data_IF_146296841238
#
_entry.id   IF_146296841238
#
_cell.length_a   1.000
_cell.length_b   1.000
_cell.length_c   1.000
_cell.angle_alpha   90.00
_cell.angle_beta   90.00
_cell.angle_gamma   90.00
#
_symmetry.space_group_name_H-M   'P 1'
#
loop_
_entity.id
_entity.type
_entity.pdbx_description
1 polymer ?
#
# COMPACT_ATOMS: atom_id res chain seq x y z
N UNK A 1 -6.90 9.65 2.85
CA UNK A 1 -6.54 11.21 2.94
C UNK A 1 -7.86 11.39 1.79
N UNK A 2 -8.39 11.14 0.97
CA UNK A 2 -9.48 11.07 0.05
C UNK A 2 -10.76 12.28 0.83
N UNK A 3 -11.30 11.99 1.91
CA UNK A 3 -12.49 12.64 2.67
C UNK A 3 -12.28 14.02 2.63
N UNK A 4 -10.72 14.36 3.06
CA UNK A 4 -10.75 15.60 3.09
C UNK A 4 -10.53 16.37 2.05
N UNK A 5 -10.13 15.83 1.27
CA UNK A 5 -10.26 16.85 -0.52
C UNK A 5 -11.82 17.03 -0.66
N UNK A 6 -12.34 16.08 -0.76
CA UNK A 6 -13.84 15.95 -0.97
C UNK A 6 -14.53 17.33 -0.70
N UNK A 7 -14.12 16.90 1.07
CA UNK A 7 -15.00 18.39 2.14
C UNK A 7 -14.17 19.77 1.91
N UNK A 8 -13.33 19.92 1.16
CA UNK A 8 -12.83 20.89 0.74
C UNK A 8 -13.41 21.63 -0.56
N UNK A 9 -13.87 20.49 -1.52
CA UNK A 9 -14.25 20.86 -2.75
C UNK A 9 -13.15 20.80 -3.67
N UNK A 10 -11.74 19.99 -3.39
CA UNK A 10 -10.57 20.56 -4.16
C UNK A 10 -10.72 19.27 -5.23
N UNK A 11 -11.49 18.17 -5.01
CA UNK A 11 -11.58 17.16 -5.92
C UNK A 11 -11.39 17.24 -7.24
N UNK A 12 -12.12 18.55 -7.69
CA UNK A 12 -12.31 18.87 -9.07
C UNK A 12 -10.91 19.50 -9.98
N UNK A 13 -10.55 20.41 -8.92
CA UNK A 13 -8.83 20.57 -9.37
C UNK A 13 -7.54 19.67 -9.48
N UNK A 14 -7.80 18.63 -8.73
CA UNK A 14 -6.81 17.29 -9.03
C UNK A 14 -6.76 16.25 -10.03
N UNK A 15 -7.83 16.48 -10.56
CA UNK A 15 -8.51 15.10 -11.25
C UNK A 15 -8.68 16.34 -13.10
N UNK A 16 -8.68 17.76 -12.93
CA UNK A 16 -8.33 18.06 -14.85
C UNK A 16 -7.32 18.54 -15.02
N UNK A 17 -7.20 17.56 -16.30
CA UNK A 17 -5.89 17.80 -16.71
C UNK A 17 -5.81 19.01 -17.72
N UNK A 18 -4.25 19.89 -17.37
CA UNK A 18 -4.06 20.82 -18.29
C UNK A 18 -4.58 20.84 -19.91
N UNK A 19 -5.17 21.45 -20.11
CA UNK A 19 -5.33 22.14 -22.01
C UNK A 19 -4.28 22.04 -22.57
N UNK A 20 -4.15 21.68 -23.81
CA UNK A 20 -3.08 22.13 -24.64
C UNK A 20 -3.04 23.15 -25.01
N UNK A 21 -2.05 23.89 -25.55
CA UNK A 21 -1.88 24.75 -26.09
C UNK A 21 -1.91 24.88 -27.50
N UNK A 22 -3.31 25.38 -28.36
CA UNK A 22 -3.32 25.72 -29.83
C UNK A 22 -3.48 26.99 -30.18
N UNK A 23 -3.76 27.40 -31.26
CA UNK A 23 -3.57 28.65 -31.52
C UNK A 23 -5.01 29.07 -31.71
N UNK A 24 -6.08 28.81 -30.71
CA UNK A 24 -7.18 29.22 -30.93
C UNK A 24 -8.02 30.21 -29.75
N UNK A 25 -8.13 31.12 -29.46
CA UNK A 25 -8.30 31.98 -28.43
C UNK A 25 -9.67 31.70 -27.61
N UNK A 26 -10.55 30.53 -28.18
CA UNK A 26 -11.23 29.84 -26.61
C UNK A 26 -10.38 29.18 -25.93
N UNK A 27 -9.27 28.84 -26.13
CA UNK A 27 -8.54 28.00 -25.43
C UNK A 27 -7.56 28.82 -24.52
N UNK A 28 -7.29 29.86 -24.76
CA UNK A 28 -6.58 31.19 -23.73
C UNK A 28 -7.39 31.10 -22.51
N UNK A 29 -8.91 31.26 -22.73
CA UNK A 29 -9.69 31.49 -21.73
C UNK A 29 -9.87 30.08 -20.80
N UNK A 30 -9.69 28.88 -21.55
CA UNK A 30 -9.84 27.90 -20.27
C UNK A 30 -8.84 27.44 -20.02
N UNK A 31 -7.32 27.76 -20.38
CA UNK A 31 -5.95 28.20 -19.63
C UNK A 31 -5.77 28.75 -18.73
N UNK A 32 -6.89 30.01 -18.68
CA UNK A 32 -6.13 31.32 -18.02
C UNK A 32 -7.52 30.68 -16.52
N UNK A 33 -8.65 30.24 -16.82
CA UNK A 33 -9.32 29.86 -15.85
C UNK A 33 -9.09 28.06 -15.25
N UNK A 34 -8.18 27.22 -16.02
CA UNK A 34 -7.38 26.35 -15.18
C UNK A 34 -6.27 26.71 -14.45
N UNK A 35 -5.36 27.50 -14.90
CA UNK A 35 -4.46 27.87 -14.10
C UNK A 35 -4.71 28.63 -12.80
N UNK A 36 -5.89 29.41 -12.88
CA UNK A 36 -6.06 29.89 -11.27
C UNK A 36 -6.81 28.71 -10.53
N UNK A 37 -7.49 27.91 -11.19
CA UNK A 37 -7.87 26.72 -10.45
C UNK A 37 -6.91 26.14 -9.80
N UNK A 38 -5.70 25.93 -10.22
CA UNK A 38 -4.61 25.13 -9.93
C UNK A 38 -4.15 25.89 -9.14
N UNK A 39 -3.65 27.13 -9.02
CA UNK A 39 -2.91 28.22 -7.95
C UNK A 39 -3.62 28.09 -6.72
N UNK A 40 -5.15 28.46 -6.86
CA UNK A 40 -6.20 27.97 -5.45
C UNK A 40 -5.94 26.73 -5.02
N UNK A 41 -6.28 25.22 -5.62
CA UNK A 41 -5.86 24.10 -5.02
C UNK A 41 -4.42 24.12 -4.55
N UNK A 42 -3.23 24.59 -5.39
CA UNK A 42 -2.40 24.18 -4.37
C UNK A 42 -2.29 25.34 -3.20
N UNK A 43 -2.51 26.09 -3.37
CA UNK A 43 -2.28 27.33 -2.29
C UNK A 43 -3.19 26.47 -1.11
N UNK A 44 -4.42 25.76 -1.24
CA UNK A 44 -5.38 25.13 0.30
C UNK A 44 -4.31 23.96 0.36
N UNK A 45 -3.49 23.13 -0.54
CA UNK A 45 -3.26 22.18 0.04
C UNK A 45 -1.82 22.55 0.67
N UNK A 46 -1.18 23.43 0.21
CA UNK A 46 -0.15 24.07 0.98
C UNK A 46 -0.25 24.79 2.33
N UNK A 47 -1.26 25.35 2.65
CA UNK A 47 -2.09 25.59 3.77
C UNK A 47 -2.43 24.61 4.81
N UNK A 48 -2.51 23.42 4.42
CA UNK A 48 -2.94 22.54 5.44
C UNK A 48 -1.34 21.41 5.46
N UNK A 49 -0.13 21.88 5.11
CA UNK A 49 1.11 21.68 5.57
C UNK A 49 1.25 22.31 6.83
N UNK A 50 2.37 21.17 7.55
CA UNK A 50 3.14 21.65 8.49
C UNK A 50 4.08 22.79 8.07
N UNK A 51 4.68 23.72 8.79
CA UNK A 51 5.74 24.49 8.50
C UNK A 51 7.08 23.84 7.58
N UNK A 52 7.13 22.59 8.19
CA UNK A 52 8.39 21.79 7.70
C UNK A 52 8.11 21.12 6.24
N UNK A 53 6.93 20.60 6.09
CA UNK A 53 6.33 20.10 4.16
C UNK A 53 6.20 21.53 3.73
N UNK A 54 5.59 22.52 4.11
CA UNK A 54 5.32 23.45 3.46
C UNK A 54 6.95 23.90 2.94
N UNK A 55 7.77 23.73 3.74
CA UNK A 55 9.57 24.59 3.03
C UNK A 55 9.87 23.84 2.01
N UNK A 56 9.55 22.39 1.78
CA UNK A 56 9.83 21.18 1.08
C UNK A 56 8.91 21.38 -0.27
N UNK A 57 7.98 21.86 0.10
CA UNK A 57 6.94 21.81 -1.29
C UNK A 57 6.47 22.65 -1.46
N UNK A 58 7.03 24.30 -1.35
CA UNK A 58 6.44 25.45 -1.64
C UNK A 58 6.73 25.85 -2.92
N UNK A 59 7.52 25.47 -3.81
CA UNK A 59 8.32 25.72 -4.93
C UNK A 59 7.04 25.61 -6.07
N UNK A 60 7.25 26.47 -6.74
CA UNK A 60 5.90 26.90 -8.15
C UNK A 60 6.10 25.66 -9.22
N UNK A 61 7.35 24.83 -8.80
CA UNK A 61 7.48 23.39 -9.71
C UNK A 61 6.23 22.49 -9.52
N UNK A 62 5.34 22.93 -8.61
CA UNK A 62 4.63 21.89 -8.26
C UNK A 62 2.81 22.44 -8.96
N UNK A 63 2.15 21.30 -9.66
CA UNK A 63 0.86 21.77 -10.02
C UNK A 63 0.31 21.32 -8.60
N UNK A 64 -1.14 21.34 -8.39
CA UNK A 64 -1.72 21.47 -7.10
C UNK A 64 -1.76 19.54 -7.49
N UNK A 65 -2.03 19.14 -8.49
CA UNK A 65 -2.43 17.51 -8.35
C UNK A 65 -1.00 16.86 -8.92
N UNK A 66 0.24 17.23 -9.02
CA UNK A 66 1.40 17.08 -8.65
C UNK A 66 1.89 17.06 -7.28
N UNK A 67 1.39 17.88 -6.60
CA UNK A 67 1.63 18.00 -5.19
C UNK A 67 0.89 17.48 -4.42
N UNK A 68 -0.16 16.87 -4.75
CA UNK A 68 -1.53 16.31 -4.38
C UNK A 68 -1.10 14.68 -4.55
N UNK A 69 -0.09 14.34 -5.72
CA UNK A 69 -0.24 12.64 -5.76
C UNK A 69 1.27 12.28 -5.04
N UNK A 70 2.42 13.76 -4.92
CA UNK A 70 3.49 13.53 -4.11
C UNK A 70 3.32 13.50 -2.65
N UNK A 71 2.50 13.70 -2.20
CA UNK A 71 2.07 13.73 -0.27
C UNK A 71 1.27 12.34 -0.39
N UNK A 72 0.30 12.23 -1.29
CA UNK A 72 -0.07 10.72 -1.04
C UNK A 72 0.42 9.77 -1.17
N UNK A 73 1.46 9.67 -2.13
CA UNK A 73 2.19 8.63 -1.97
C UNK A 73 3.11 8.33 -1.05
N UNK A 74 3.78 9.70 -0.21
CA UNK A 74 4.66 9.47 0.76
C UNK A 74 4.11 9.43 2.29
N UNK A 75 3.05 9.61 2.16
CA UNK A 75 2.29 9.58 3.30
C UNK A 75 0.87 9.09 3.83
N UNK A 76 0.21 8.27 2.57
CA UNK A 76 -1.02 7.27 2.28
C UNK A 76 -1.21 6.54 3.58
N UNK A 77 -1.48 6.96 5.10
CA UNK A 77 -1.91 6.49 6.07
C UNK A 77 -2.58 5.27 5.73
N UNK A 78 -3.86 5.46 5.18
CA UNK A 78 -4.84 4.30 4.66
C UNK A 78 -4.49 3.48 4.41
N UNK A 79 -3.17 3.14 3.43
CA UNK A 79 -3.28 2.26 2.67
C UNK A 79 -1.64 1.14 4.05
N UNK A 80 -1.34 2.62 4.06
CA UNK A 80 0.02 1.91 5.22
C UNK A 80 -1.02 1.59 6.90
N UNK A 81 -2.29 1.44 7.03
CA UNK A 81 -3.39 1.28 7.93
C UNK A 81 -3.76 -0.55 7.80
N UNK A 82 -3.84 -0.54 6.36
CA UNK A 82 -3.86 -1.87 5.87
C UNK A 82 -2.91 -2.84 5.86
N UNK A 83 -1.86 -2.46 5.15
CA UNK A 83 -0.31 -3.00 5.51
C UNK A 83 0.03 -3.54 6.72
N UNK A 84 -0.07 -2.96 7.88
CA UNK A 84 0.14 -2.56 9.20
C UNK A 84 -0.73 -4.03 9.70
N UNK A 85 -1.97 -3.74 9.29
CA UNK A 85 -3.08 -4.37 10.05
C UNK A 85 -3.07 -6.09 8.92
N UNK A 86 -2.13 -6.49 7.42
CA UNK A 86 -2.11 -7.61 6.96
C UNK A 86 -0.67 -7.91 7.72
N UNK A 87 0.30 -7.25 7.90
CA UNK A 87 1.47 -7.84 8.44
C UNK A 87 1.24 -8.78 9.81
N UNK A 88 0.39 -7.80 10.99
CA UNK A 88 0.17 -8.22 12.28
C UNK A 88 -0.94 -9.80 12.33
N UNK A 89 -1.73 -9.81 11.11
CA UNK A 89 -2.57 -10.73 11.16
C UNK A 89 -1.78 -12.01 10.68
N UNK A 90 -0.60 -11.55 9.61
CA UNK A 90 -0.23 -13.24 8.85
C UNK A 90 1.24 -12.98 10.35
N UNK A 91 1.90 -12.42 10.54
CA UNK A 91 2.47 -12.53 12.18
C UNK A 91 2.22 -13.20 13.18
N UNK A 92 1.08 -13.02 13.66
CA UNK A 92 0.14 -13.79 14.84
C UNK A 92 -0.58 -14.85 14.29
N UNK A 93 -1.11 -15.37 12.96
CA UNK A 93 -1.79 -16.67 12.50
C UNK A 93 -1.00 -17.83 12.96
N UNK A 94 -1.69 -18.90 13.95
CA UNK A 94 -1.01 -19.61 14.35
C UNK A 94 -2.74 -20.90 14.19
N UNK A 95 -1.92 -21.77 13.33
CA UNK A 95 -2.63 -23.30 12.77
C UNK A 95 -3.32 -24.03 14.70
N UNK A 96 -4.53 -23.98 14.16
CA UNK A 96 -5.31 -24.80 15.12
C UNK A 96 -5.56 -26.34 14.89
N UNK A 97 -5.68 -27.30 15.53
CA UNK A 97 -5.79 -28.68 15.32
C UNK A 97 -7.46 -28.94 15.04
N UNK A 98 -8.39 -28.50 15.10
CA UNK A 98 -9.79 -28.62 14.85
C UNK A 98 -9.71 -28.35 13.64
N UNK A 99 -9.13 -27.61 12.95
CA UNK A 99 -9.35 -27.08 11.20
C UNK A 99 -8.44 -28.20 10.69
N UNK A 100 -9.19 -27.82 9.15
CA UNK A 100 -8.01 -28.77 7.69
C UNK A 100 -6.91 -27.80 7.98
N UNK A 101 -5.44 -28.64 7.53
CA UNK A 101 -4.20 -27.71 7.38
C UNK A 101 -4.59 -27.33 5.91
N UNK A 102 -5.34 -27.92 5.15
CA UNK A 102 -5.45 -27.38 3.63
C UNK A 102 -6.24 -25.64 3.96
N UNK A 103 -7.28 -25.60 4.50
CA UNK A 103 -8.51 -24.22 4.54
C UNK A 103 -7.17 -23.11 5.11
N UNK A 104 -6.35 -23.75 6.41
CA UNK A 104 -5.78 -22.73 7.07
C UNK A 104 -3.87 -22.71 6.36
N UNK A 105 -4.11 -23.06 5.73
CA UNK A 105 -2.97 -22.74 4.45
C UNK A 105 -3.03 -21.38 3.54
N UNK A 106 -4.37 -21.94 3.14
CA UNK A 106 -4.82 -20.85 2.04
C UNK A 106 -5.27 -19.60 2.91
N UNK A 107 -5.43 -19.72 4.22
CA UNK A 107 -5.88 -17.97 4.73
C UNK A 107 -4.26 -17.53 4.84
N UNK A 108 -3.20 -18.39 5.43
CA UNK A 108 -1.82 -17.95 4.64
C UNK A 108 -1.38 -17.48 3.77
N UNK A 109 -1.36 -18.19 2.40
CA UNK A 109 -1.86 -17.74 1.27
C UNK A 109 -2.30 -16.41 0.74
N UNK A 110 -3.86 -16.49 1.37
CA UNK A 110 -4.22 -15.33 1.04
C UNK A 110 -3.69 -13.74 1.33
N UNK A 111 -3.35 -13.84 2.82
CA UNK A 111 -2.78 -12.91 3.83
C UNK A 111 -1.31 -12.77 3.09
N UNK A 112 -0.37 -13.41 2.54
CA UNK A 112 0.69 -13.21 1.78
C UNK A 112 0.58 -12.65 0.45
N UNK A 113 -0.63 -12.92 -0.18
CA UNK A 113 -0.89 -12.57 -1.48
C UNK A 113 -1.34 -10.85 -0.94
N UNK A 114 -2.48 -10.87 -0.29
CA UNK A 114 -2.10 -9.02 0.24
C UNK A 114 -1.19 -8.17 0.89
N UNK A 115 -0.22 -9.08 1.51
CA UNK A 115 0.71 -8.33 1.72
C UNK A 115 1.88 -8.16 0.17
N UNK A 116 1.97 -8.65 -1.20
CA UNK A 116 2.51 -8.94 -2.52
C UNK A 116 1.63 -7.71 -2.99
N UNK A 117 0.75 -7.75 -2.49
CA UNK A 117 -0.30 -6.34 -3.50
C UNK A 117 -0.05 -5.20 -2.85
N UNK A 118 0.17 -5.34 -1.22
CA UNK A 118 0.53 -3.85 -0.85
C UNK A 118 2.53 -3.83 -0.65
N UNK A 119 2.73 -4.14 -2.21
CA UNK A 119 4.15 -3.55 -2.35
C UNK A 119 5.39 -4.60 -0.97
N UNK A 120 4.85 -5.35 -0.15
CA UNK A 120 5.66 -5.94 0.89
C UNK A 120 5.65 -7.59 0.16
N UNK A 121 6.22 -7.40 -0.41
CA UNK A 121 7.21 -9.10 -0.83
C UNK A 121 7.96 -9.76 0.29
N UNK A 122 7.45 -10.61 0.66
CA UNK A 122 8.15 -11.85 1.49
C UNK A 122 9.15 -12.82 0.60
N UNK A 123 10.65 -12.37 1.08
CA UNK A 123 11.62 -13.79 0.59
C UNK A 123 10.87 -15.10 0.59
N UNK A 124 10.92 -16.14 -0.26
CA UNK A 124 10.75 -17.09 -0.31
C UNK A 124 10.86 -18.02 0.85
N UNK A 125 12.27 -17.95 0.93
CA UNK A 125 13.07 -18.48 2.37
C UNK A 125 12.24 -18.36 3.53
N UNK A 126 11.55 -17.17 3.77
CA UNK A 126 10.94 -16.13 4.71
C UNK A 126 9.35 -17.15 5.07
N UNK A 127 9.16 -17.03 3.90
CA UNK A 127 7.49 -17.30 3.66
C UNK A 127 7.58 -19.20 3.99
N UNK A 128 8.57 -20.28 3.77
CA UNK A 128 8.43 -21.14 4.35
C UNK A 128 8.65 -21.52 5.60
N UNK A 129 9.67 -20.65 6.39
CA UNK A 129 10.32 -20.87 7.43
C UNK A 129 8.71 -20.67 8.45
N UNK A 130 7.98 -19.53 8.02
CA UNK A 130 7.15 -18.91 8.82
C UNK A 130 6.24 -19.69 8.80
N UNK A 131 5.36 -20.25 7.24
CA UNK A 131 4.53 -21.41 7.37
C UNK A 131 4.96 -22.57 8.49
N UNK A 132 6.17 -22.61 8.55
CA UNK A 132 6.34 -23.80 9.39
C UNK A 132 6.31 -23.69 10.81
N UNK A 133 7.27 -22.51 11.30
CA UNK A 133 6.69 -21.91 12.44
C UNK A 133 4.99 -21.64 12.78
N UNK A 134 4.44 -21.69 12.16
CA UNK A 134 2.84 -21.80 12.07
C UNK A 134 2.27 -23.03 12.29
N UNK A 135 2.71 -24.06 12.25
CA UNK A 135 2.36 -25.46 12.28
C UNK A 135 1.80 -25.84 13.70
N UNK A 136 1.06 -26.85 13.93
CA UNK A 136 0.14 -27.27 14.99
C UNK A 136 1.54 -28.57 15.72
N UNK A 137 1.44 -28.41 16.85
CA UNK A 137 2.70 -29.24 17.73
C UNK A 137 2.62 -30.69 16.92
N UNK A 138 1.74 -31.34 17.01
CA UNK A 138 1.30 -32.74 16.27
C UNK A 138 1.49 -32.46 14.74
N UNK A 139 1.94 -31.98 13.94
CA UNK A 139 2.55 -31.92 12.42
C UNK A 139 4.31 -31.34 12.53
N UNK A 140 4.33 -30.66 13.54
CA UNK A 140 6.10 -30.81 13.87
C UNK A 140 6.53 -31.96 14.28
N UNK A 141 5.59 -32.50 15.23
CA UNK A 141 6.44 -34.47 15.52
C UNK A 141 6.08 -35.46 14.33
N UNK A 142 5.33 -35.00 13.27
CA UNK A 142 5.04 -35.39 12.25
C UNK A 142 6.23 -35.38 11.60
N UNK A 143 6.69 -34.22 10.86
CA UNK A 143 7.62 -34.05 10.41
C UNK A 143 9.17 -34.19 10.76
N UNK A 144 9.20 -34.02 12.14
CA UNK A 144 10.67 -34.88 12.27
C UNK A 144 10.76 -36.36 12.44
N UNK A 145 9.23 -37.13 12.64
CA UNK A 145 9.65 -38.17 12.69
C UNK A 145 9.45 -38.88 11.15
N UNK A 146 9.23 -38.10 9.95
CA UNK A 146 9.41 -38.39 8.65
C UNK A 146 10.74 -38.25 8.46
N UNK A 147 11.51 -36.94 8.55
CA UNK A 147 12.66 -36.45 8.15
C UNK A 147 14.02 -37.34 8.93
N UNK A 148 13.47 -38.14 10.27
CA UNK A 148 13.89 -38.74 10.61
C UNK A 148 14.27 -40.26 9.82
N UNK A 149 13.03 -40.92 9.25
CA UNK A 149 12.78 -42.16 8.41
C UNK A 149 13.39 -42.17 7.53
N UNK A 150 13.57 -41.26 6.67
CA UNK A 150 14.20 -41.00 5.44
C UNK A 150 15.61 -41.22 5.47
N UNK A 151 15.95 -39.80 6.69
CA UNK A 151 17.82 -40.62 7.11
C UNK A 151 18.81 -42.03 7.27
N UNK A 152 17.53 -42.66 7.96
CA UNK A 152 17.47 -43.73 8.00
C UNK A 152 17.38 -44.82 6.60
N UNK A 153 16.95 -44.29 5.72
CA UNK A 153 16.40 -45.27 4.72
C UNK A 153 17.88 -44.85 3.71
N UNK A 154 18.68 -43.80 3.53
CA UNK A 154 19.60 -43.74 2.87
C UNK A 154 20.90 -44.22 3.25
N UNK A 155 20.53 -44.14 4.90
CA UNK A 155 22.20 -44.55 5.27
C UNK A 155 22.81 -46.35 5.69
N UNK A 156 21.35 -47.16 4.84
CA UNK A 156 21.26 -48.89 5.21
C UNK A 156 21.53 -49.37 4.01
#
# INVERSE_FOLDING_TARGET
MKIWLTMKGLLTVIQVTRPKPTNTDPIISEIAQWTKRDQIGRGAILSALSNTLFNVYCSDSYTAKSLWNELNQKHNTEEQGLEKCFISKFMRYQMVEDRSVAEQTHEIINLEHALANAEMKLPEKFLVMSIMDKFPKFLEKFWHDTQISERKIVSG
#
